data_IF_289367313279
#
_entry.id   IF_289367313279
#
_cell.length_a   1.000
_cell.length_b   1.000
_cell.length_c   1.000
_cell.angle_alpha   90.00
_cell.angle_beta   90.00
_cell.angle_gamma   90.00
#
_symmetry.space_group_name_H-M   'P 1'
#
loop_
_entity.id
_entity.type
_entity.pdbx_description
1 polymer ?
#
# COMPACT_ATOMS: atom_id res chain seq x y z
N UNK A 1 -39.37 -64.46 51.12
CA UNK A 1 -38.09 -64.95 50.74
C UNK A 1 -37.95 -65.34 49.06
N UNK A 2 -37.46 -64.66 48.39
CA UNK A 2 -36.59 -63.87 47.88
C UNK A 2 -36.65 -62.76 47.29
N UNK A 3 -35.90 -61.72 47.64
CA UNK A 3 -35.84 -60.50 46.75
C UNK A 3 -34.97 -60.11 45.20
N UNK A 4 -35.43 -59.77 44.26
CA UNK A 4 -34.75 -59.03 43.19
C UNK A 4 -33.17 -58.51 43.02
N UNK A 5 -32.49 -58.95 42.00
CA UNK A 5 -31.33 -57.66 41.78
C UNK A 5 -30.01 -58.09 41.42
N UNK A 6 -29.56 -57.62 40.07
CA UNK A 6 -28.37 -57.38 40.28
C UNK A 6 -27.65 -57.44 38.47
N UNK A 7 -28.01 -56.80 37.49
CA UNK A 7 -27.58 -56.54 36.33
C UNK A 7 -26.60 -55.62 36.30
N UNK A 8 -25.18 -55.98 36.51
CA UNK A 8 -23.90 -54.65 35.54
C UNK A 8 -23.66 -54.88 34.56
N UNK A 9 -23.98 -54.35 34.25
CA UNK A 9 -23.94 -53.53 32.72
C UNK A 9 -22.39 -52.77 33.13
N UNK A 10 -20.88 -52.87 33.36
CA UNK A 10 -19.84 -51.63 32.58
C UNK A 10 -19.64 -51.27 31.61
N UNK A 11 -19.69 -49.95 31.68
CA UNK A 11 -19.05 -49.68 30.19
C UNK A 11 -18.85 -48.09 30.53
N UNK A 12 -17.94 -47.67 31.17
CA UNK A 12 -17.26 -46.40 31.53
C UNK A 12 -16.88 -46.30 30.27
N UNK A 13 -17.80 -45.16 29.73
CA UNK A 13 -16.97 -43.82 28.45
C UNK A 13 -16.67 -42.55 29.49
N UNK A 14 -15.38 -42.51 28.78
CA UNK A 14 -14.67 -41.56 29.23
C UNK A 14 -14.97 -40.42 28.51
N UNK A 15 -15.82 -39.38 28.57
CA UNK A 15 -16.43 -38.17 28.22
C UNK A 15 -15.08 -37.50 28.12
N UNK A 16 -13.93 -37.12 26.83
CA UNK A 16 -13.00 -36.42 26.95
C UNK A 16 -14.18 -34.81 26.25
N UNK A 17 -14.05 -34.21 27.04
CA UNK A 17 -14.76 -33.15 26.67
C UNK A 17 -13.85 -32.21 26.17
N UNK A 18 -13.63 -32.14 24.69
CA UNK A 18 -12.49 -31.22 23.79
C UNK A 18 -13.21 -29.27 24.51
N UNK A 19 -12.04 -29.27 25.41
CA UNK A 19 -11.87 -27.40 25.93
C UNK A 19 -11.73 -27.03 24.66
N UNK A 20 -12.84 -26.55 23.84
CA UNK A 20 -12.79 -25.41 22.88
C UNK A 20 -12.11 -23.95 23.74
N UNK A 21 -10.51 -23.78 23.09
CA UNK A 21 -10.12 -22.38 23.89
C UNK A 21 -10.57 -21.29 23.54
N UNK A 22 -11.12 -20.43 24.35
CA UNK A 22 -11.51 -19.25 24.14
C UNK A 22 -10.77 -18.19 24.46
N UNK A 23 -11.22 -16.73 24.21
CA UNK A 23 -10.89 -15.60 24.51
C UNK A 23 -11.19 -15.12 26.24
N UNK A 24 -10.64 -14.67 26.83
CA UNK A 24 -10.65 -14.61 28.37
C UNK A 24 -11.18 -13.13 28.55
N UNK A 25 -11.02 -12.43 27.24
CA UNK A 25 -11.82 -11.05 27.30
C UNK A 25 -13.30 -10.70 26.93
N UNK A 26 -13.25 -11.12 26.14
CA UNK A 26 -14.90 -11.59 25.58
C UNK A 26 -15.72 -12.94 26.15
N UNK A 27 -15.01 -14.22 26.51
CA UNK A 27 -15.11 -15.51 27.18
C UNK A 27 -16.09 -15.97 25.15
N UNK A 28 -15.89 -16.02 24.53
CA UNK A 28 -16.38 -16.19 23.10
C UNK A 28 -15.27 -17.29 22.66
N UNK A 29 -15.82 -17.56 21.77
CA UNK A 29 -14.32 -18.00 20.56
C UNK A 29 -13.72 -17.31 19.98
N UNK A 30 -12.16 -17.66 19.29
CA UNK A 30 -11.44 -16.39 18.57
C UNK A 30 -11.71 -16.00 17.37
N UNK A 31 -11.92 -14.64 17.59
CA UNK A 31 -12.13 -13.73 15.91
C UNK A 31 -10.86 -13.25 16.10
N UNK A 32 -9.96 -13.84 14.73
CA UNK A 32 -8.52 -13.32 14.33
C UNK A 32 -8.23 -12.69 15.53
N UNK A 33 -7.60 -14.66 15.96
CA UNK A 33 -6.56 -14.87 17.10
C UNK A 33 -5.16 -14.13 17.28
N UNK A 34 -5.10 -13.27 18.35
CA UNK A 34 -3.75 -12.33 18.25
C UNK A 34 -3.25 -12.72 19.59
N UNK A 35 -1.62 -13.34 19.29
CA UNK A 35 -0.61 -13.64 20.18
C UNK A 35 0.39 -12.28 20.49
N UNK A 36 0.15 -12.25 21.94
CA UNK A 36 1.41 -10.93 22.55
C UNK A 36 2.87 -11.81 22.48
N UNK A 37 3.74 -11.05 22.12
CA UNK A 37 4.83 -11.23 22.50
C UNK A 37 5.42 -10.34 23.78
N UNK A 38 6.38 -10.76 24.66
CA UNK A 38 7.00 -12.21 24.48
C UNK A 38 6.02 -13.66 25.34
N UNK A 39 4.96 -13.09 25.74
CA UNK A 39 4.46 -13.96 27.11
C UNK A 39 3.42 -14.91 26.07
N UNK A 40 3.04 -14.86 24.71
CA UNK A 40 2.29 -15.78 23.91
C UNK A 40 0.80 -16.02 24.51
N UNK A 41 0.62 -15.34 25.33
CA UNK A 41 -1.16 -15.40 25.50
C UNK A 41 -2.15 -14.69 24.57
N UNK A 42 -2.94 -15.21 23.84
CA UNK A 42 -4.10 -15.16 22.96
C UNK A 42 -5.29 -14.66 23.08
N UNK A 43 -5.81 -13.69 22.27
CA UNK A 43 -6.83 -13.05 22.65
C UNK A 43 -7.82 -13.00 21.35
N UNK A 44 -8.64 -12.30 21.46
CA UNK A 44 -9.77 -11.64 20.07
C UNK A 44 -8.64 -10.52 19.02
N UNK A 45 -8.26 -10.41 18.38
CA UNK A 45 -7.57 -8.79 17.66
C UNK A 45 -8.19 -7.62 18.49
N UNK A 46 -9.75 -7.54 18.33
CA UNK A 46 -10.42 -6.31 18.84
C UNK A 46 -9.95 -6.30 20.44
N UNK A 47 -10.21 -7.25 20.90
CA UNK A 47 -10.42 -7.31 22.85
C UNK A 47 -8.88 -6.85 22.78
N UNK A 48 -8.07 -7.56 22.58
CA UNK A 48 -6.42 -6.96 22.87
C UNK A 48 -6.19 -5.81 22.62
N UNK A 49 -6.49 -4.99 21.34
CA UNK A 49 -6.48 -4.42 20.75
C UNK A 49 -7.11 -2.85 21.80
N UNK A 50 -8.51 -3.20 22.11
CA UNK A 50 -9.32 -2.22 23.02
C UNK A 50 -8.55 -2.20 24.43
N UNK A 51 -7.96 -3.21 25.13
CA UNK A 51 -7.44 -2.93 26.38
C UNK A 51 -5.71 -2.01 26.13
N UNK A 52 -5.35 -2.90 25.06
CA UNK A 52 -3.95 -1.76 24.96
C UNK A 52 -4.35 -0.67 24.84
N UNK A 53 -5.30 -0.12 24.48
CA UNK A 53 -5.60 1.48 23.71
C UNK A 53 -6.09 2.52 25.11
N UNK A 54 -7.06 1.50 26.00
CA UNK A 54 -8.04 2.17 27.13
C UNK A 54 -7.18 1.72 28.09
N UNK A 55 -7.04 0.60 28.64
CA UNK A 55 -6.37 -0.19 30.09
C UNK A 55 -4.95 0.21 29.98
N UNK A 56 -4.04 -0.67 29.69
CA UNK A 56 -2.49 -0.91 29.57
C UNK A 56 -1.62 -1.57 28.47
N UNK A 57 -0.89 -1.56 28.59
CA UNK A 57 0.53 -2.22 27.48
C UNK A 57 0.54 -3.19 27.81
N UNK A 58 0.08 -4.00 29.09
CA UNK A 58 0.65 -5.12 29.84
C UNK A 58 -0.43 -6.50 29.87
N UNK A 59 -0.21 -7.48 29.51
CA UNK A 59 -1.34 -8.89 29.29
C UNK A 59 -2.10 -9.03 30.26
N UNK A 60 -3.52 -9.10 30.12
CA UNK A 60 -4.75 -8.88 31.43
C UNK A 60 -4.01 -10.27 31.63
N UNK A 61 -3.24 -11.33 31.24
CA UNK A 61 -2.75 -12.69 32.06
C UNK A 61 -2.29 -12.40 32.85
N UNK A 62 -0.95 -12.37 32.67
CA UNK A 62 0.77 -12.22 33.37
C UNK A 62 1.10 -11.06 33.91
N UNK A 63 0.09 -9.81 33.04
CA UNK A 63 0.85 -8.59 33.21
C UNK A 63 2.10 -8.07 33.00
N UNK A 64 2.92 -9.05 32.25
CA UNK A 64 4.40 -8.77 30.99
C UNK A 64 3.54 -7.74 30.10
N UNK A 65 4.32 -6.95 29.97
CA UNK A 65 4.62 -5.85 29.11
C UNK A 65 4.75 -6.56 27.63
N UNK A 66 3.90 -5.64 26.93
CA UNK A 66 3.39 -6.23 25.76
C UNK A 66 4.31 -5.64 24.98
N UNK A 67 5.53 -6.33 23.75
CA UNK A 67 6.07 -6.16 22.70
C UNK A 67 5.82 -5.70 21.51
N UNK A 68 4.91 -6.45 21.00
CA UNK A 68 4.46 -6.88 19.67
C UNK A 68 2.92 -7.40 19.87
N UNK A 69 2.12 -7.19 18.77
CA UNK A 69 0.60 -7.91 18.48
C UNK A 69 1.06 -8.60 17.21
N UNK A 70 0.79 -10.22 17.32
CA UNK A 70 0.98 -11.31 15.85
C UNK A 70 -0.22 -12.00 15.66
N UNK A 71 -0.94 -11.64 14.99
CA UNK A 71 -2.34 -11.69 14.44
C UNK A 71 -2.16 -11.89 12.73
N UNK A 72 -3.73 -11.77 12.25
CA UNK A 72 -3.71 -12.26 10.80
C UNK A 72 -3.10 -13.77 10.33
N UNK A 73 -2.79 -14.40 11.51
CA UNK A 73 -2.10 -15.61 11.37
C UNK A 73 -2.86 -16.72 9.94
N UNK A 74 -2.12 -17.03 9.06
CA UNK A 74 -2.51 -17.77 8.29
C UNK A 74 -1.27 -19.32 8.34
N UNK A 75 -1.96 -20.28 8.51
CA UNK A 75 -1.59 -21.91 8.64
C UNK A 75 -0.56 -21.87 7.65
N UNK A 76 -1.73 -21.88 6.36
CA UNK A 76 -1.49 -22.65 4.59
C UNK A 76 -0.52 -21.91 4.34
N UNK A 77 -0.39 -20.81 4.49
CA UNK A 77 1.15 -19.83 3.46
C UNK A 77 2.16 -19.25 4.75
N UNK A 78 1.89 -20.09 6.28
CA UNK A 78 3.01 -19.89 7.23
C UNK A 78 3.64 -18.67 7.62
N UNK A 79 2.28 -17.17 7.40
CA UNK A 79 2.28 -16.09 7.37
C UNK A 79 1.58 -15.54 8.88
N UNK A 80 2.07 -14.34 8.87
CA UNK A 80 1.59 -13.25 9.94
C UNK A 80 1.74 -12.33 9.68
N UNK A 81 0.68 -11.18 10.63
CA UNK A 81 1.13 -9.50 10.77
C UNK A 81 1.89 -9.54 11.81
N UNK A 82 2.94 -8.53 12.28
CA UNK A 82 3.50 -8.13 13.54
C UNK A 82 3.06 -6.67 13.50
N UNK A 83 2.46 -6.15 14.84
CA UNK A 83 2.28 -4.98 15.19
C UNK A 83 3.39 -4.64 16.56
N UNK A 84 4.32 -3.67 16.20
CA UNK A 84 5.36 -3.45 17.68
C UNK A 84 4.76 -2.34 18.43
N UNK A 85 4.43 -2.05 19.91
CA UNK A 85 4.00 -0.94 20.30
C UNK A 85 4.94 0.17 20.70
N UNK A 86 4.83 1.26 19.93
CA UNK A 86 5.72 2.18 19.96
C UNK A 86 5.82 3.42 21.46
N UNK A 87 5.35 2.70 22.29
CA UNK A 87 5.05 3.68 23.41
C UNK A 87 4.74 2.75 24.58
N UNK A 88 6.03 2.88 25.51
CA UNK A 88 6.06 1.37 26.51
C UNK A 88 5.73 2.47 27.83
N UNK A 89 4.62 3.20 27.81
CA UNK A 89 4.46 3.91 28.92
C UNK A 89 3.44 5.46 28.72
N UNK A 90 3.52 6.18 27.36
CA UNK A 90 2.76 6.36 26.68
C UNK A 90 1.23 6.72 26.68
N UNK A 91 0.19 6.95 26.84
CA UNK A 91 -1.34 6.67 25.98
C UNK A 91 -1.64 7.22 24.73
N UNK A 92 -0.58 7.16 23.56
CA UNK A 92 -0.66 7.08 22.18
C UNK A 92 -1.45 5.81 21.91
N UNK A 93 -2.50 6.20 21.18
CA UNK A 93 -3.95 5.29 20.04
C UNK A 93 -3.08 4.06 19.24
N UNK A 94 -2.72 3.08 19.57
CA UNK A 94 -2.61 1.87 19.00
C UNK A 94 -3.49 0.98 18.04
N UNK A 95 -3.50 1.88 16.96
CA UNK A 95 -4.16 1.57 15.99
C UNK A 95 -3.64 0.26 14.79
N UNK A 96 -3.56 -0.68 15.16
CA UNK A 96 -2.48 -2.03 14.29
C UNK A 96 -4.10 -2.24 12.71
N UNK A 97 -3.65 -2.44 12.29
CA UNK A 97 -4.16 -2.37 10.38
C UNK A 97 -4.82 -3.56 10.60
N UNK A 98 -6.13 -4.01 10.75
CA UNK A 98 -6.92 -5.25 10.32
C UNK A 98 -6.62 -5.94 9.15
N UNK A 99 -5.92 -5.14 7.98
CA UNK A 99 -5.52 -5.33 6.41
C UNK A 99 -4.50 -5.52 6.08
N UNK A 100 -3.39 -5.92 5.82
CA UNK A 100 -1.97 -5.43 5.28
C UNK A 100 -2.43 -6.18 4.18
N UNK A 101 -2.20 -4.80 3.36
CA UNK A 101 -2.51 -5.23 1.41
C UNK A 101 -0.71 -6.10 1.25
N UNK A 102 -0.98 -7.33 1.12
CA UNK A 102 -0.08 -8.55 0.57
C UNK A 102 0.34 -7.75 -0.40
N UNK A 103 1.47 -7.36 -0.74
CA UNK A 103 2.00 -7.19 -2.35
C UNK A 103 2.94 -8.50 -2.28
N UNK A 104 2.70 -8.81 -3.72
CA UNK A 104 4.14 -9.78 -3.95
C UNK A 104 4.48 -9.35 -4.07
N UNK A 105 5.22 -8.32 -4.87
CA UNK A 105 6.85 -7.82 -4.54
C UNK A 105 7.14 -6.61 -4.63
N UNK A 106 7.98 -5.78 -4.37
CA UNK A 106 8.54 -4.41 -3.82
C UNK A 106 7.85 -3.96 -5.47
N UNK A 107 8.47 -3.78 -6.77
CA UNK A 107 7.44 -3.52 -7.81
C UNK A 107 5.95 -3.18 -8.03
N UNK A 108 5.15 -4.97 -7.53
CA UNK A 108 3.82 -4.28 -7.96
C UNK A 108 3.29 -3.30 -6.65
N UNK A 109 4.27 -3.06 -5.45
CA UNK A 109 3.53 -2.21 -4.90
C UNK A 109 4.05 -0.88 -5.30
N UNK A 110 5.08 -0.78 -6.00
CA UNK A 110 5.23 0.92 -6.29
C UNK A 110 4.41 0.91 -7.56
N UNK A 111 4.12 -0.23 -8.43
CA UNK A 111 3.36 -0.32 -10.02
C UNK A 111 1.53 0.51 -9.10
N UNK A 112 1.16 -0.39 -7.91
CA UNK A 112 -0.40 0.43 -7.34
C UNK A 112 -0.41 1.63 -6.71
N UNK A 113 0.88 1.77 -6.15
CA UNK A 113 1.12 2.94 -5.57
C UNK A 113 0.91 4.05 -6.97
N UNK A 114 2.15 4.11 -7.69
CA UNK A 114 1.97 4.89 -9.53
C UNK A 114 0.62 4.82 -9.80
N UNK A 115 0.03 3.96 -9.81
CA UNK A 115 -1.02 3.89 -10.36
C UNK A 115 -1.99 4.65 -9.78
N UNK A 116 -2.60 4.47 -8.33
CA UNK A 116 -3.03 5.67 -7.65
C UNK A 116 -3.04 7.22 -7.58
N UNK A 117 -1.54 7.62 -7.93
CA UNK A 117 -0.74 8.86 -8.46
C UNK A 117 -2.27 9.37 -9.52
N UNK A 118 -2.39 8.69 -10.61
CA UNK A 118 -2.73 8.80 -12.27
C UNK A 118 -4.37 8.32 -11.73
N UNK A 119 -4.46 7.84 -11.14
CA UNK A 119 -5.66 7.63 -10.76
C UNK A 119 -6.86 8.97 -9.39
N UNK A 120 -5.71 10.10 -9.51
CA UNK A 120 -5.69 10.90 -8.34
C UNK A 120 -6.23 10.80 -6.91
N UNK A 121 -5.76 9.54 -6.78
CA UNK A 121 -6.09 8.76 -5.16
C UNK A 121 -5.14 9.11 -4.29
N UNK A 122 -4.05 9.60 -5.16
CA UNK A 122 -2.56 10.49 -4.49
C UNK A 122 -2.21 11.58 -5.14
N UNK A 123 -2.00 12.84 -4.41
CA UNK A 123 -1.73 14.08 -5.01
C UNK A 123 -0.55 14.16 -4.59
N UNK A 124 0.80 14.84 -5.38
CA UNK A 124 2.52 15.34 -5.36
C UNK A 124 2.43 15.77 -4.17
N UNK A 125 3.06 15.44 -3.45
CA UNK A 125 3.02 16.67 -2.20
C UNK A 125 4.37 18.23 -2.44
N UNK A 126 5.77 16.87 -2.47
CA UNK A 126 6.97 17.53 -2.99
C UNK A 126 7.48 16.63 -4.45
N UNK A 127 7.92 17.69 -5.44
CA UNK A 127 8.89 17.24 -6.26
C UNK A 127 10.05 17.29 -6.08
N UNK A 128 11.10 16.45 -6.26
CA UNK A 128 12.66 16.98 -5.91
C UNK A 128 12.89 18.08 -6.89
N UNK A 129 13.91 18.98 -6.38
CA UNK A 129 14.08 20.78 -6.70
C UNK A 129 14.92 20.53 -8.01
N UNK A 130 14.86 21.08 -8.71
CA UNK A 130 14.61 21.48 -10.24
C UNK A 130 16.59 21.43 -10.48
N UNK A 131 17.40 20.85 -10.91
CA UNK A 131 18.69 21.34 -11.12
C UNK A 131 18.89 22.80 -11.87
N UNK A 132 19.51 23.92 -11.87
CA UNK A 132 19.75 25.08 -11.86
C UNK A 132 20.43 25.31 -13.54
N UNK A 133 20.72 24.28 -14.37
CA UNK A 133 20.74 24.49 -15.45
C UNK A 133 19.47 23.61 -16.31
N UNK A 134 18.85 23.09 -15.51
CA UNK A 134 17.13 23.18 -16.13
C UNK A 134 15.72 23.92 -16.09
N UNK A 135 16.19 25.27 -14.57
CA UNK A 135 15.34 25.71 -13.36
C UNK A 135 14.21 26.75 -14.71
N UNK A 136 15.19 27.28 -15.92
CA UNK A 136 14.16 27.76 -16.77
C UNK A 136 13.70 26.55 -18.04
N UNK A 137 13.71 25.51 -17.90
CA UNK A 137 12.77 24.73 -18.38
C UNK A 137 11.37 24.79 -19.12
N UNK A 138 10.90 25.23 -19.79
CA UNK A 138 9.69 25.82 -20.04
C UNK A 138 9.05 24.89 -21.53
N UNK A 139 9.82 24.32 -21.97
CA UNK A 139 9.37 23.77 -23.24
C UNK A 139 10.42 22.21 -23.41
N UNK A 140 9.96 21.07 -23.92
CA UNK A 140 10.96 19.85 -24.52
C UNK A 140 11.17 20.23 -25.47
N UNK A 141 12.61 20.04 -25.62
CA UNK A 141 13.13 20.21 -26.80
C UNK A 141 14.04 18.41 -26.86
N UNK A 142 14.88 18.93 -28.28
CA UNK A 142 14.96 17.34 -29.26
C UNK A 142 15.88 16.50 -28.20
N UNK A 143 16.70 17.66 -27.62
CA UNK A 143 17.69 17.20 -26.39
C UNK A 143 17.12 15.85 -25.17
N UNK A 144 15.79 16.00 -25.21
CA UNK A 144 15.04 15.36 -23.73
C UNK A 144 14.49 14.23 -24.32
N UNK A 145 14.63 13.87 -25.39
CA UNK A 145 13.85 13.02 -26.14
C UNK A 145 14.02 11.27 -25.60
N UNK A 146 15.62 11.46 -25.56
CA UNK A 146 15.80 9.84 -24.79
C UNK A 146 15.40 9.87 -23.15
N UNK A 147 15.07 10.94 -22.41
CA UNK A 147 14.96 10.88 -20.89
C UNK A 147 13.77 10.78 -21.05
N UNK A 148 12.28 11.62 -22.23
CA UNK A 148 11.28 11.80 -21.85
C UNK A 148 10.83 9.94 -22.38
N UNK A 149 11.46 9.45 -23.23
CA UNK A 149 10.79 8.00 -23.19
C UNK A 149 10.94 7.08 -22.22
N UNK A 150 12.42 6.99 -21.46
CA UNK A 150 12.40 6.24 -20.28
C UNK A 150 11.41 6.79 -19.33
N UNK A 151 10.64 7.93 -19.16
CA UNK A 151 9.77 8.16 -18.22
C UNK A 151 8.67 7.85 -18.96
N UNK A 152 7.74 7.85 -20.14
CA UNK A 152 6.98 7.72 -20.79
C UNK A 152 6.99 5.88 -20.57
N UNK A 153 7.90 5.30 -20.89
CA UNK A 153 7.81 3.77 -21.32
C UNK A 153 7.39 3.24 -19.74
N UNK A 154 7.73 3.64 -18.71
CA UNK A 154 7.25 3.47 -17.80
C UNK A 154 6.40 3.55 -17.14
N UNK A 155 6.14 4.89 -17.06
CA UNK A 155 4.02 5.70 -16.89
C UNK A 155 3.41 4.93 -17.86
N UNK A 156 3.53 5.03 -18.80
CA UNK A 156 2.10 5.08 -19.82
C UNK A 156 1.82 3.23 -19.33
N UNK A 157 2.99 2.14 -19.39
CA UNK A 157 2.55 0.92 -18.62
C UNK A 157 1.80 0.88 -17.66
N UNK A 158 1.69 2.27 -16.48
CA UNK A 158 0.97 2.04 -15.22
C UNK A 158 -0.22 2.66 -15.68
N UNK A 159 -0.03 3.39 -16.32
CA UNK A 159 -2.01 4.24 -16.72
C UNK A 159 -2.54 3.70 -17.75
N UNK A 160 -1.86 2.97 -19.02
CA UNK A 160 -3.20 2.06 -20.28
C UNK A 160 -2.60 0.80 -19.65
N UNK A 161 -1.89 0.33 -19.13
CA UNK A 161 -2.07 -1.26 -19.04
C UNK A 161 -0.33 -1.52 -19.70
N UNK A 162 -0.21 -2.95 -19.19
CA UNK A 162 0.91 -3.36 -20.15
C UNK A 162 0.43 -3.81 -21.36
N UNK A 163 -0.83 -4.80 -21.48
CA UNK A 163 -1.28 -5.13 -22.41
C UNK A 163 -1.54 -3.87 -23.65
N UNK A 164 -1.72 -2.82 -23.05
CA UNK A 164 -1.98 -1.77 -24.02
C UNK A 164 -1.34 -0.81 -24.48
N UNK A 165 0.13 -1.05 -23.91
CA UNK A 165 1.55 -0.26 -24.04
C UNK A 165 1.67 -0.69 -25.91
N UNK A 166 2.67 0.32 -26.46
CA UNK A 166 2.95 -0.19 -27.34
C UNK A 166 4.28 0.81 -27.59
N UNK A 167 5.23 0.80 -28.55
CA UNK A 167 6.44 1.66 -28.87
C UNK A 167 5.31 2.62 -29.52
N UNK A 168 4.48 2.54 -30.56
CA UNK A 168 3.44 2.96 -31.23
C UNK A 168 2.97 4.21 -30.44
N UNK A 169 2.53 3.94 -29.52
CA UNK A 169 2.09 4.73 -28.48
C UNK A 169 3.37 5.77 -27.85
N UNK A 170 4.06 5.37 -27.41
CA UNK A 170 5.40 5.96 -26.51
C UNK A 170 5.92 7.12 -28.18
N UNK A 171 6.01 6.84 -29.46
CA UNK A 171 6.54 8.28 -29.92
C UNK A 171 5.45 9.10 -30.28
N UNK A 172 3.80 8.56 -30.34
CA UNK A 172 2.78 9.57 -30.98
C UNK A 172 2.74 10.29 -29.84
N UNK A 173 3.05 10.30 -28.15
CA UNK A 173 3.09 10.55 -27.24
C UNK A 173 4.58 11.96 -27.34
N UNK A 174 5.50 11.61 -27.59
CA UNK A 174 6.66 12.44 -27.83
C UNK A 174 6.79 13.12 -29.02
N UNK A 175 5.91 12.84 -30.00
CA UNK A 175 5.59 14.06 -30.97
C UNK A 175 4.70 15.24 -30.16
N UNK A 176 3.63 14.11 -29.75
CA UNK A 176 2.40 15.35 -29.22
C UNK A 176 3.21 16.85 -28.20
N UNK A 177 4.20 16.12 -27.17
CA UNK A 177 5.62 16.94 -26.41
C UNK A 177 6.06 17.96 -27.25
N UNK A 178 6.32 17.55 -28.66
CA UNK A 178 7.38 18.24 -29.08
C UNK A 178 6.62 19.25 -30.04
N UNK A 179 5.44 19.40 -30.27
CA UNK A 179 4.44 20.40 -30.73
C UNK A 179 4.87 21.83 -30.19
N UNK A 180 5.00 22.14 -28.75
CA UNK A 180 4.93 23.32 -28.27
C UNK A 180 6.10 23.95 -29.10
N UNK A 181 7.49 23.09 -29.13
CA UNK A 181 8.91 22.94 -29.41
C UNK A 181 8.56 23.78 -31.19
N UNK A 182 8.14 22.79 -31.94
CA UNK A 182 7.76 23.11 -33.33
C UNK A 182 7.28 23.95 -33.65
N UNK A 183 6.30 24.77 -32.67
CA UNK A 183 5.14 25.78 -32.94
C UNK A 183 6.04 27.47 -32.26
N UNK A 184 7.27 27.38 -31.60
CA UNK A 184 7.85 27.91 -31.38
C UNK A 184 6.90 28.69 -30.22
N UNK A 185 6.79 28.46 -29.26
CA UNK A 185 5.72 28.75 -27.97
C UNK A 185 6.34 28.93 -26.96
N UNK A 186 6.62 29.85 -25.78
CA UNK A 186 6.66 30.09 -25.10
C UNK A 186 6.90 29.16 -23.27
N UNK A 187 6.14 28.22 -23.48
CA UNK A 187 5.56 27.58 -22.42
C UNK A 187 5.19 25.99 -22.70
N UNK A 188 4.77 24.94 -22.77
CA UNK A 188 4.32 23.82 -23.03
C UNK A 188 2.89 24.00 -22.04
N UNK A 189 3.03 24.75 -21.20
CA UNK A 189 1.63 24.98 -20.25
C UNK A 189 0.89 26.08 -20.68
N UNK A 190 0.99 26.64 -21.48
CA UNK A 190 0.08 27.79 -22.17
C UNK A 190 -0.55 27.57 -23.28
N UNK A 191 -0.25 26.05 -23.69
CA UNK A 191 -1.65 25.63 -24.65
C UNK A 191 -2.14 24.25 -24.03
N UNK A 192 -3.83 24.24 -24.18
CA UNK A 192 -4.30 23.35 -23.60
C UNK A 192 -4.72 22.56 -24.67
N UNK A 193 -3.86 22.77 -26.12
CA UNK A 193 -4.00 21.42 -27.25
C UNK A 193 -3.35 20.30 -26.42
N UNK A 194 -2.16 20.48 -26.09
CA UNK A 194 -1.18 19.94 -25.76
C UNK A 194 -2.01 18.51 -24.79
N UNK A 195 -2.43 19.17 -23.72
CA UNK A 195 -3.11 18.20 -22.27
C UNK A 195 -4.32 17.63 -23.16
N UNK A 196 -5.22 18.23 -24.30
CA UNK A 196 -6.62 17.50 -24.62
C UNK A 196 -5.65 16.41 -25.67
N UNK A 197 -4.70 16.47 -26.48
CA UNK A 197 -3.93 15.52 -27.31
C UNK A 197 -3.58 14.59 -26.92
N UNK A 198 -3.02 14.52 -25.43
CA UNK A 198 -2.43 13.51 -24.74
C UNK A 198 -3.49 13.03 -24.40
N UNK A 199 -4.68 13.65 -23.57
CA UNK A 199 -5.92 12.99 -23.28
C UNK A 199 -6.70 11.84 -23.94
N UNK A 200 -7.16 12.54 -24.86
CA UNK A 200 -7.48 11.39 -26.35
C UNK A 200 -6.99 10.06 -26.49
N UNK A 201 -5.74 9.87 -26.07
CA UNK A 201 -5.19 8.51 -25.84
C UNK A 201 -5.03 8.05 -24.09
N UNK A 202 -5.59 8.69 -22.87
CA UNK A 202 -5.90 8.54 -21.52
C UNK A 202 -7.29 8.59 -21.39
N UNK A 203 -7.92 8.13 -22.28
CA UNK A 203 -9.63 7.63 -22.04
C UNK A 203 -10.16 8.63 -21.86
N UNK A 204 -9.95 10.05 -22.69
CA UNK A 204 -10.21 11.27 -22.37
C UNK A 204 -10.01 11.93 -21.65
N UNK A 205 -9.21 11.35 -20.12
CA UNK A 205 -9.01 12.06 -19.32
C UNK A 205 -7.88 13.04 -18.61
N UNK A 206 -8.49 14.47 -19.25
CA UNK A 206 -7.26 15.63 -19.09
C UNK A 206 -6.83 15.94 -17.28
N UNK A 207 -7.56 15.19 -16.78
CA UNK A 207 -6.41 15.33 -15.10
C UNK A 207 -5.31 14.38 -15.31
N UNK A 208 -5.48 12.88 -16.05
CA UNK A 208 -4.43 11.74 -16.09
C UNK A 208 -3.33 12.88 -16.93
N UNK A 209 -3.84 13.33 -18.19
CA UNK A 209 -2.73 13.88 -19.00
C UNK A 209 -1.70 15.07 -18.14
N UNK A 210 -2.86 15.87 -17.61
CA UNK A 210 -2.37 16.74 -16.58
C UNK A 210 -1.57 16.49 -15.79
N UNK A 211 -1.29 15.45 -15.32
CA UNK A 211 -0.68 14.68 -13.91
C UNK A 211 0.85 14.22 -14.62
N UNK A 212 0.04 13.36 -15.57
CA UNK A 212 1.70 12.69 -16.28
C UNK A 212 2.42 14.08 -17.17
N UNK A 213 1.93 15.07 -17.75
CA UNK A 213 3.11 16.14 -18.14
C UNK A 213 3.71 17.13 -17.02
N UNK A 214 3.03 17.05 -15.61
CA UNK A 214 3.54 17.48 -14.76
C UNK A 214 4.77 16.83 -13.92
N UNK A 215 4.52 15.57 -14.09
CA UNK A 215 5.36 14.74 -13.86
C UNK A 215 6.98 14.35 -14.32
N UNK A 216 6.55 14.49 -15.86
CA UNK A 216 7.74 14.11 -16.64
C UNK A 216 8.41 15.48 -16.88
N UNK A 217 7.72 16.85 -16.63
CA UNK A 217 8.45 18.16 -16.16
C UNK A 217 9.30 18.33 -15.06
N UNK A 218 8.75 18.05 -13.93
CA UNK A 218 9.48 17.94 -12.89
C UNK A 218 10.64 16.64 -12.66
N UNK A 219 10.55 14.85 -13.70
CA UNK A 219 11.51 14.70 -14.07
C UNK A 219 12.73 15.42 -14.31
N UNK A 220 12.22 15.79 -16.03
CA UNK A 220 12.98 16.59 -16.00
C UNK A 220 14.17 17.12 -16.11
N UNK A 221 13.59 18.45 -14.92
CA UNK A 221 14.17 19.48 -14.50
C UNK A 221 15.18 18.39 -13.34
N UNK A 222 14.62 17.73 -12.81
CA UNK A 222 15.65 17.45 -11.41
C UNK A 222 16.76 16.71 -11.86
N UNK A 223 16.96 16.73 -13.36
CA UNK A 223 18.27 15.78 -13.54
C UNK A 223 18.29 14.18 -13.19
N UNK A 224 17.44 13.94 -12.43
CA UNK A 224 17.99 12.57 -11.67
C UNK A 224 17.81 11.09 -12.87
N UNK A 225 17.89 9.94 -12.75
CA UNK A 225 17.54 8.86 -13.02
C UNK A 225 15.89 8.73 -12.88
N UNK A 226 15.44 7.77 -13.67
CA UNK A 226 13.78 7.53 -13.09
C UNK A 226 13.43 6.94 -11.93
N UNK A 227 14.24 6.03 -11.69
CA UNK A 227 14.53 5.21 -10.15
C UNK A 227 14.64 5.84 -8.84
N UNK A 228 15.52 7.13 -9.17
CA UNK A 228 15.91 7.76 -8.03
C UNK A 228 14.75 9.13 -8.06
N UNK A 229 14.03 9.89 -9.00
CA UNK A 229 12.88 10.26 -9.29
C UNK A 229 11.74 10.01 -8.54
N UNK A 230 11.11 8.78 -8.90
CA UNK A 230 10.48 8.26 -7.98
C UNK A 230 10.27 8.00 -6.71
N UNK A 231 11.81 7.44 -6.40
CA UNK A 231 11.77 7.15 -4.94
C UNK A 231 12.18 8.22 -3.86
N UNK A 232 11.92 9.97 -4.37
CA UNK A 232 12.30 11.14 -3.87
C UNK A 232 10.95 12.22 -3.89
N UNK A 233 10.16 11.67 -4.91
CA UNK A 233 8.59 12.45 -5.27
C UNK A 233 8.08 11.78 -3.75
N UNK A 234 7.02 13.03 -3.44
CA UNK A 234 6.72 12.73 -2.27
C UNK A 234 4.82 12.61 -2.56
N UNK A 235 4.27 12.08 -2.20
CA UNK A 235 2.88 12.08 -2.46
C UNK A 235 1.73 11.95 -1.25
N UNK A 236 0.74 12.33 -1.09
CA UNK A 236 -0.31 12.44 0.15
C UNK A 236 -1.53 11.79 -0.54
#
# INVERSE_FOLDING_TARGET
MTSVGGKRKTSDQDHQDDIIPTCTICLQGYSNRTFLRPCYHSFCFYCIRHWINIASSVCPICRQSINSLVYNIDDEENSFDEYYLKDKGNRKQHDPPLYKKKYTSPEERLRIERRNVYKGIMQPDKYPDPLDRHADFTVITPEYIPRTRVFLQNELKIIVGVDAYDDFLQDHFVKILLIPYQQHLSSMFDDEHVIQSLSEWLDDDKQVATRLLNELVAYLKSGLSYKHFISSATYK
#
